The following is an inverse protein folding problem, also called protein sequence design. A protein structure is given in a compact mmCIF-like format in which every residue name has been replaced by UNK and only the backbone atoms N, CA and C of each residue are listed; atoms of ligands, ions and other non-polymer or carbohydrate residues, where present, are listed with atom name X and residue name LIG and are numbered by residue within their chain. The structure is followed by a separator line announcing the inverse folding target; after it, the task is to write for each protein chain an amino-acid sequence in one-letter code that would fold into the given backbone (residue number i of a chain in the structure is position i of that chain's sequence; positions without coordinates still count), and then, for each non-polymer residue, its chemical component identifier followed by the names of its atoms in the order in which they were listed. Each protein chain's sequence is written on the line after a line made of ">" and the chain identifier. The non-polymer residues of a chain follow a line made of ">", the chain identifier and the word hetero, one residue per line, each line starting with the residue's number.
data_IF_154494304315
#
_entry.id   IF_154494304315
#
_cell.length_a   1.000
_cell.length_b   1.000
_cell.length_c   1.000
_cell.angle_alpha   90.00
_cell.angle_beta   90.00
_cell.angle_gamma   90.00
#
_symmetry.space_group_name_H-M   'P 1'
#
loop_
_entity.id
_entity.type
_entity.pdbx_description
1 polymer ?
#
# COMPACT_ATOMS: atom_id res chain seq x y z
N UNK A 1 -5.74 -50.14 0.51
CA UNK A 1 -5.23 -50.99 1.38
C UNK A 1 -3.86 -51.32 0.28
N UNK A 2 -2.51 -50.76 0.55
CA UNK A 2 -1.12 -50.39 0.07
C UNK A 2 -0.48 -50.66 -1.33
N UNK A 3 0.40 -49.37 -1.68
CA UNK A 3 0.96 -49.18 -1.42
C UNK A 3 1.60 -49.58 -3.51
N UNK A 4 2.30 -48.44 -3.95
CA UNK A 4 3.75 -48.44 -4.20
C UNK A 4 3.75 -46.66 -4.08
N UNK A 5 4.98 -46.62 -3.34
CA UNK A 5 6.30 -45.21 -3.54
C UNK A 5 7.27 -45.45 -4.39
N UNK A 6 7.78 -44.51 -4.89
CA UNK A 6 8.67 -44.29 -5.61
C UNK A 6 8.92 -44.49 -7.04
N UNK A 7 9.89 -44.12 -7.88
CA UNK A 7 11.09 -43.24 -7.78
C UNK A 7 10.79 -41.57 -8.84
N UNK A 8 11.59 -40.55 -8.35
CA UNK A 8 12.60 -39.68 -8.74
C UNK A 8 11.91 -38.85 -9.95
N UNK A 9 11.10 -37.13 -9.69
CA UNK A 9 12.32 -36.42 -9.30
C UNK A 9 13.40 -36.14 -10.27
N UNK A 10 12.48 -36.03 -11.47
CA UNK A 10 13.66 -34.99 -12.45
C UNK A 10 12.47 -34.88 -13.88
N UNK A 11 12.21 -33.82 -14.80
CA UNK A 11 12.29 -33.70 -15.90
C UNK A 11 10.67 -33.38 -16.13
N UNK A 12 10.05 -31.62 -15.72
CA UNK A 12 10.61 -31.23 -15.68
C UNK A 12 10.36 -30.32 -17.77
N UNK A 13 9.00 -30.85 -17.83
CA UNK A 13 8.79 -29.67 -19.35
C UNK A 13 7.75 -28.55 -18.75
N UNK A 14 7.87 -27.67 -18.93
CA UNK A 14 7.10 -26.51 -18.64
C UNK A 14 5.90 -26.34 -19.65
N UNK A 15 4.25 -26.07 -19.25
CA UNK A 15 3.62 -25.50 -20.08
C UNK A 15 3.54 -24.21 -20.65
N UNK A 16 3.69 -24.33 -22.08
CA UNK A 16 3.39 -22.70 -22.47
C UNK A 16 2.33 -22.09 -22.28
N UNK A 17 1.84 -21.36 -21.49
CA UNK A 17 1.16 -19.81 -21.92
C UNK A 17 2.33 -18.95 -20.70
N UNK A 18 2.44 -17.62 -20.96
CA UNK A 18 2.01 -17.04 -22.19
C UNK A 18 3.05 -15.47 -22.49
N UNK A 19 2.86 -15.56 -24.11
CA UNK A 19 3.41 -14.22 -24.43
C UNK A 19 3.74 -12.54 -24.31
N UNK A 20 3.03 -12.69 -23.20
CA UNK A 20 3.24 -11.22 -22.43
C UNK A 20 3.47 -11.20 -21.15
N UNK A 21 4.31 -10.60 -20.38
CA UNK A 21 5.34 -9.05 -21.01
C UNK A 21 6.48 -9.46 -20.37
N UNK A 22 7.44 -9.54 -21.25
CA UNK A 22 8.96 -9.60 -20.46
C UNK A 22 9.67 -8.49 -21.90
N UNK A 23 10.14 -7.57 -20.78
CA UNK A 23 11.69 -6.73 -21.47
C UNK A 23 11.10 -5.52 -22.30
N UNK A 24 10.55 -4.65 -21.68
CA UNK A 24 11.69 -3.47 -21.84
C UNK A 24 10.75 -2.11 -20.46
N UNK A 25 11.87 -2.71 -19.76
CA UNK A 25 12.16 -1.43 -18.45
C UNK A 25 13.87 -1.74 -17.87
N UNK A 26 15.04 -0.98 -18.45
CA UNK A 26 15.79 -0.88 -18.24
C UNK A 26 15.89 0.70 -17.53
N UNK A 27 16.22 0.19 -16.28
CA UNK A 27 16.46 1.30 -15.01
C UNK A 27 16.02 0.76 -13.82
N UNK A 28 17.48 0.41 -13.13
CA UNK A 28 17.53 -0.27 -11.80
C UNK A 28 17.42 1.12 -11.15
N UNK A 29 15.63 1.75 -10.86
CA UNK A 29 15.87 2.69 -9.56
C UNK A 29 15.68 1.55 -8.17
N UNK A 30 16.52 1.82 -7.38
CA UNK A 30 16.77 1.31 -5.92
C UNK A 30 15.26 2.09 -5.19
N UNK A 31 14.47 0.53 -4.85
CA UNK A 31 13.69 0.84 -4.43
C UNK A 31 13.95 1.57 -2.90
N UNK A 32 13.57 3.03 -3.05
CA UNK A 32 13.08 3.80 -1.81
C UNK A 32 12.05 4.26 -1.77
N UNK A 33 11.30 3.08 -1.12
CA UNK A 33 10.18 3.14 -0.38
C UNK A 33 9.87 4.14 0.64
N UNK A 34 10.01 5.73 0.59
CA UNK A 34 10.50 6.54 1.72
C UNK A 34 9.79 7.40 1.55
N UNK A 35 8.73 8.02 2.83
CA UNK A 35 8.62 8.50 3.74
C UNK A 35 7.52 10.30 3.09
N UNK A 36 7.10 9.75 1.71
CA UNK A 36 5.80 11.23 1.90
C UNK A 36 4.38 10.57 2.60
N UNK A 37 4.74 9.43 3.23
CA UNK A 37 3.76 8.92 4.12
C UNK A 37 3.37 9.35 5.53
N UNK A 38 4.20 9.99 5.58
CA UNK A 38 4.04 10.63 7.34
C UNK A 38 3.53 12.31 7.08
N UNK A 39 4.20 13.00 5.99
CA UNK A 39 3.58 14.02 5.93
C UNK A 39 2.16 14.32 5.91
N UNK A 40 1.27 15.27 6.37
CA UNK A 40 -0.05 15.37 6.13
C UNK A 40 -0.43 15.64 4.77
N UNK A 41 -1.75 15.36 3.95
CA UNK A 41 -1.82 15.03 2.31
C UNK A 41 -2.10 17.11 2.43
N UNK A 42 -2.41 17.38 3.18
CA UNK A 42 -3.14 19.30 3.21
C UNK A 42 -2.28 20.17 2.81
N UNK A 43 -1.59 20.13 3.98
CA UNK A 43 -0.44 21.24 3.99
C UNK A 43 0.68 20.36 3.82
N UNK A 44 1.35 18.98 3.83
CA UNK A 44 2.75 18.97 3.17
C UNK A 44 3.66 19.39 4.26
N UNK A 45 3.56 20.03 5.54
CA UNK A 45 4.41 20.69 6.15
C UNK A 45 4.53 19.73 7.29
N UNK A 46 3.38 19.07 7.97
CA UNK A 46 3.33 18.50 9.23
C UNK A 46 3.32 17.48 9.29
N UNK A 47 3.63 16.48 10.18
CA UNK A 47 3.47 15.12 10.18
C UNK A 47 1.62 14.61 10.68
N UNK A 48 1.59 13.40 10.67
CA UNK A 48 -0.30 13.00 10.69
C UNK A 48 0.09 12.67 12.28
N UNK A 49 -0.71 13.26 12.95
CA UNK A 49 -0.98 13.10 14.07
C UNK A 49 -2.79 13.37 14.11
N UNK A 50 -3.33 13.14 13.51
CA UNK A 50 -5.11 12.99 13.44
C UNK A 50 -5.65 12.08 12.83
N UNK A 51 -6.06 11.33 13.50
CA UNK A 51 -6.83 10.33 12.18
C UNK A 51 -8.72 10.06 12.17
N UNK A 52 -9.29 10.75 11.44
CA UNK A 52 -10.48 10.22 11.58
C UNK A 52 -11.38 9.10 11.49
N UNK A 53 -12.45 8.96 11.73
CA UNK A 53 -13.19 7.66 11.88
C UNK A 53 -13.58 6.60 10.82
N UNK A 54 -13.05 7.33 9.67
CA UNK A 54 -12.95 6.80 8.16
C UNK A 54 -11.33 5.74 7.78
N UNK A 55 -10.49 6.22 8.81
CA UNK A 55 -9.45 5.49 8.99
C UNK A 55 -7.97 6.15 8.49
N UNK A 56 -8.25 7.39 7.51
CA UNK A 56 -7.13 8.38 7.18
C UNK A 56 -7.00 9.50 7.57
N UNK A 57 -5.70 9.85 7.90
CA UNK A 57 -4.84 10.49 8.90
C UNK A 57 -4.89 11.90 7.97
N UNK A 58 -4.64 12.94 9.13
CA UNK A 58 -4.19 14.40 8.76
C UNK A 58 -3.63 15.32 10.16
N UNK A 59 -2.94 16.24 9.84
CA UNK A 59 -2.59 16.92 10.74
C UNK A 59 -3.58 17.38 11.68
N UNK A 60 -2.81 17.49 13.13
CA UNK A 60 -4.35 18.19 13.66
C UNK A 60 -4.45 19.41 13.85
N UNK A 61 -3.55 20.28 12.79
CA UNK A 61 -4.34 21.80 12.48
C UNK A 61 -5.06 21.69 11.58
N UNK A 62 -4.86 20.82 10.20
CA UNK A 62 -5.34 20.92 9.28
C UNK A 62 -6.51 20.58 9.52
N UNK A 63 -6.80 18.69 9.90
CA UNK A 63 -8.06 18.33 10.20
C UNK A 63 -9.37 18.71 10.72
N UNK A 64 -9.11 19.57 11.72
CA UNK A 64 -10.17 20.58 12.14
C UNK A 64 -10.73 21.71 10.94
N UNK A 65 -10.01 22.05 9.93
CA UNK A 65 -10.70 22.89 9.08
C UNK A 65 -11.05 21.91 7.49
N UNK A 66 -11.08 20.99 8.34
CA UNK A 66 -11.97 19.52 6.88
C UNK A 66 -13.19 19.29 7.54
N UNK A 67 -14.28 19.40 6.85
CA UNK A 67 -15.69 18.79 7.26
C UNK A 67 -15.87 17.56 6.54
N UNK A 68 -14.97 17.10 5.48
CA UNK A 68 -14.92 16.07 4.41
C UNK A 68 -13.37 15.15 4.32
N UNK A 69 -13.23 13.97 4.59
CA UNK A 69 -11.91 13.77 4.08
C UNK A 69 -11.44 13.56 2.72
N UNK A 70 -10.33 13.99 3.19
CA UNK A 70 -9.60 14.73 1.61
C UNK A 70 -9.28 13.67 1.00
N UNK A 71 -9.45 11.99 1.28
CA UNK A 71 -8.78 10.58 0.55
C UNK A 71 -10.38 10.08 0.42
N UNK A 72 -11.12 10.10 1.11
CA UNK A 72 -12.49 9.15 0.88
C UNK A 72 -13.20 9.92 0.63
N UNK A 73 -13.56 10.96 1.03
CA UNK A 73 -14.89 12.27 1.03
C UNK A 73 -16.10 11.75 2.06
N UNK A 74 -15.57 11.11 2.94
CA UNK A 74 -16.40 10.97 3.81
C UNK A 74 -16.63 11.61 4.90
N UNK A 75 -17.74 12.35 5.22
CA UNK A 75 -17.86 13.33 6.26
C UNK A 75 -17.63 12.93 7.21
N UNK A 76 -16.66 14.04 8.58
CA UNK A 76 -15.93 13.84 9.55
C UNK A 76 -16.85 13.85 10.92
N UNK A 77 -16.68 12.29 11.28
CA UNK A 77 -18.33 12.47 12.60
C UNK A 77 -16.67 12.42 13.82
N UNK A 78 -15.82 11.41 13.75
CA UNK A 78 -15.21 11.74 15.09
C UNK A 78 -13.33 11.74 14.14
N UNK A 79 -12.77 12.41 15.24
CA UNK A 79 -11.55 12.86 15.21
C UNK A 79 -10.33 12.78 16.53
N UNK A 80 -9.56 12.52 16.31
CA UNK A 80 -8.66 11.18 16.50
C UNK A 80 -7.38 11.90 17.00
N UNK A 81 -6.59 12.62 17.98
CA UNK A 81 -5.54 13.08 18.11
C UNK A 81 -4.23 11.50 18.29
N UNK A 82 -3.48 11.30 17.88
CA UNK A 82 -2.28 10.59 18.18
C UNK A 82 -1.31 11.02 18.31
N UNK A 83 -0.75 10.98 19.91
CA UNK A 83 -0.09 11.52 20.39
C UNK A 83 2.11 10.96 20.45
#
# INVERSE_FOLDING_TARGET
>A
MASWWRSAWWMGRASRRSTADLATVAGGVAMKQRKCLSMCPVCLSKPRDMAFGCGHQTCSECGPQVADCPICRRPIDTRVKLY
#
